data_IF_848567883675
#
_entry.id   IF_848567883675
#
_cell.length_a   1.000
_cell.length_b   1.000
_cell.length_c   1.000
_cell.angle_alpha   90.00
_cell.angle_beta   90.00
_cell.angle_gamma   90.00
#
_symmetry.space_group_name_H-M   'P 1'
#
loop_
_entity.id
_entity.type
_entity.pdbx_description
1 polymer ?
#
# COMPACT_ATOMS: atom_id res chain seq x y z
N UNK A 1 45.13 -15.64 5.26
CA UNK A 1 45.63 -14.93 6.54
C UNK A 1 45.17 -12.94 6.31
N UNK A 2 44.16 -12.90 6.39
CA UNK A 2 43.98 -11.50 5.98
C UNK A 2 42.70 -10.80 6.88
N UNK A 3 42.68 -10.04 8.29
CA UNK A 3 41.44 -10.44 8.53
C UNK A 3 41.10 -8.82 8.77
N UNK A 4 40.07 -8.44 8.04
CA UNK A 4 39.57 -6.92 7.84
C UNK A 4 38.23 -6.64 8.86
N UNK A 5 39.10 -6.07 10.15
CA UNK A 5 37.42 -5.16 11.01
C UNK A 5 36.68 -4.36 10.04
N UNK A 6 35.60 -3.83 10.64
CA UNK A 6 34.56 -3.21 10.32
C UNK A 6 34.54 -2.36 11.41
N UNK A 7 34.14 -0.91 10.80
CA UNK A 7 33.65 0.18 12.15
C UNK A 7 32.50 0.36 12.37
N UNK A 8 32.67 0.25 13.94
CA UNK A 8 31.70 0.50 14.78
C UNK A 8 30.62 1.98 14.07
N UNK A 9 29.34 1.91 14.15
CA UNK A 9 28.83 2.97 14.19
C UNK A 9 28.06 3.18 15.30
N UNK A 10 28.36 4.79 15.99
CA UNK A 10 27.96 5.01 17.19
C UNK A 10 26.31 5.10 17.27
N UNK A 11 25.84 5.27 18.58
CA UNK A 11 24.38 5.44 19.07
C UNK A 11 24.46 7.11 19.46
N UNK A 12 23.42 7.81 18.85
CA UNK A 12 23.20 9.56 18.77
C UNK A 12 21.94 9.51 19.84
N UNK A 13 22.06 9.31 20.90
CA UNK A 13 20.81 9.92 21.91
C UNK A 13 20.84 11.62 21.52
N UNK A 14 19.34 12.23 21.26
CA UNK A 14 19.15 12.95 21.81
C UNK A 14 17.90 13.12 22.13
N UNK A 15 17.87 14.09 23.11
CA UNK A 15 16.92 14.78 24.35
C UNK A 15 15.73 15.21 23.78
N UNK A 16 14.63 15.01 24.66
CA UNK A 16 13.90 16.19 25.35
C UNK A 16 13.52 17.66 25.14
N UNK A 17 12.39 18.24 24.69
CA UNK A 17 12.00 19.56 25.34
C UNK A 17 10.54 19.01 25.26
N UNK A 18 9.29 19.22 26.20
CA UNK A 18 9.31 20.04 27.20
C UNK A 18 8.11 20.95 26.74
N UNK A 19 7.11 20.66 27.36
CA UNK A 19 6.05 21.56 28.15
C UNK A 19 5.29 22.68 27.12
N UNK A 20 3.85 22.96 27.03
CA UNK A 20 3.46 24.18 26.93
C UNK A 20 1.86 24.19 27.57
N UNK A 21 1.24 24.33 28.53
CA UNK A 21 0.11 24.41 28.77
C UNK A 21 -0.15 25.92 28.79
N UNK A 22 -1.39 26.17 28.11
CA UNK A 22 -1.71 27.47 27.42
C UNK A 22 -3.61 27.37 27.82
N UNK A 23 -4.01 27.77 28.76
CA UNK A 23 -5.19 27.98 29.02
C UNK A 23 -6.13 29.05 28.51
N UNK A 24 -6.99 28.93 28.00
CA UNK A 24 -7.60 30.26 27.77
C UNK A 24 -9.49 29.81 28.41
N UNK A 25 -9.64 30.23 29.62
CA UNK A 25 -11.15 30.46 29.81
C UNK A 25 -11.36 31.42 29.39
N UNK A 26 -12.95 31.10 28.53
CA UNK A 26 -13.48 32.52 28.07
C UNK A 26 -15.10 32.76 28.78
N UNK A 27 -15.24 32.92 29.88
CA UNK A 27 -16.51 33.40 30.36
C UNK A 27 -16.98 34.25 29.53
N UNK A 28 -18.17 34.25 28.95
CA UNK A 28 -19.17 35.55 28.65
C UNK A 28 -20.47 35.13 27.80
N UNK A 29 -21.29 35.46 29.22
CA UNK A 29 -22.17 35.24 29.29
C UNK A 29 -22.91 36.41 28.65
N UNK A 30 -24.28 36.03 27.57
CA UNK A 30 -24.32 37.46 26.92
C UNK A 30 -26.42 36.61 26.42
N UNK A 31 -27.02 37.39 27.07
CA UNK A 31 -28.63 36.86 27.12
C UNK A 31 -29.13 37.65 25.38
N UNK A 32 -30.06 36.47 25.15
CA UNK A 32 -31.03 36.70 24.04
C UNK A 32 -30.69 37.86 22.82
N UNK A 33 -32.07 37.98 21.58
CA UNK A 33 -32.95 36.96 21.91
C UNK A 33 -32.88 35.90 20.38
N UNK A 34 -34.55 34.75 20.76
CA UNK A 34 -34.61 34.39 19.67
C UNK A 34 -35.27 34.69 18.56
N UNK A 35 -34.88 34.69 17.63
CA UNK A 35 -35.25 34.36 15.82
C UNK A 35 -35.04 33.24 15.06
N UNK A 36 -36.85 32.65 15.63
CA UNK A 36 -36.98 31.66 14.82
C UNK A 36 -35.99 31.86 13.24
N UNK A 37 -35.38 30.83 12.62
CA UNK A 37 -34.39 30.86 11.37
C UNK A 37 -35.10 29.45 11.08
N UNK A 38 -35.96 29.54 9.91
CA UNK A 38 -36.08 28.20 9.22
C UNK A 38 -34.93 27.45 8.76
N UNK A 39 -34.78 25.80 9.33
CA UNK A 39 -33.98 25.07 8.55
C UNK A 39 -33.80 24.98 7.15
N UNK A 40 -33.10 26.00 5.96
CA UNK A 40 -32.80 25.44 4.51
C UNK A 40 -32.45 24.29 4.71
N UNK A 41 -33.17 23.10 3.71
CA UNK A 41 -31.50 21.78 3.82
C UNK A 41 -31.21 22.11 2.81
N UNK A 42 -30.02 22.38 3.13
CA UNK A 42 -28.37 22.65 2.33
C UNK A 42 -28.60 20.80 1.92
N UNK A 43 -29.10 20.95 0.68
CA UNK A 43 -28.62 19.85 0.27
C UNK A 43 -27.19 19.66 -0.26
N UNK A 44 -26.69 18.88 0.88
CA UNK A 44 -25.25 18.23 0.63
C UNK A 44 -25.38 17.42 -0.75
N UNK A 45 -24.54 18.05 -1.56
CA UNK A 45 -24.62 17.08 -2.84
C UNK A 45 -22.79 16.07 -2.65
N UNK A 46 -23.31 15.07 -1.99
CA UNK A 46 -21.76 13.92 -1.74
C UNK A 46 -21.55 13.87 -3.25
N UNK A 47 -20.14 14.93 -3.15
CA UNK A 47 -19.12 14.39 -4.02
C UNK A 47 -18.68 13.04 -4.15
N UNK A 48 -18.18 12.39 -5.12
CA UNK A 48 -17.78 11.03 -5.65
C UNK A 48 -16.55 11.04 -4.33
N UNK A 49 -16.98 10.71 -3.24
CA UNK A 49 -15.91 9.64 -2.47
C UNK A 49 -14.93 8.90 -3.32
N UNK A 50 -13.69 9.78 -3.54
CA UNK A 50 -12.64 9.20 -3.92
C UNK A 50 -12.45 8.16 -3.20
N UNK A 51 -13.08 6.51 -3.39
CA UNK A 51 -12.44 5.56 -2.47
C UNK A 51 -11.27 5.47 -3.01
N UNK A 52 -10.38 5.58 -1.69
CA UNK A 52 -8.72 5.18 -1.65
C UNK A 52 -8.77 3.93 -2.42
N UNK A 53 -7.72 3.79 -3.38
CA UNK A 53 -7.08 2.32 -4.64
C UNK A 53 -7.25 1.40 -3.62
N UNK A 54 -8.23 0.43 -3.69
CA UNK A 54 -8.34 -0.69 -3.12
C UNK A 54 -6.91 -1.24 -3.51
N UNK A 55 -6.00 -2.09 -2.63
CA UNK A 55 -4.77 -2.52 -2.78
C UNK A 55 -4.93 -4.11 -3.41
N UNK A 56 -4.27 -3.79 -4.72
CA UNK A 56 -4.77 -4.53 -5.85
C UNK A 56 -4.09 -5.75 -4.85
N UNK A 57 -5.14 -7.29 -4.97
CA UNK A 57 -4.76 -8.29 -4.51
C UNK A 57 -4.24 -9.56 -5.41
N UNK A 58 -3.19 -10.20 -5.67
CA UNK A 58 -2.82 -11.53 -6.44
C UNK A 58 -2.71 -12.46 -5.20
N UNK A 59 -3.56 -13.67 -5.47
CA UNK A 59 -3.26 -15.16 -4.59
C UNK A 59 -2.82 -16.26 -5.60
N UNK A 60 -2.23 -16.67 -4.85
CA UNK A 60 -1.14 -17.76 -5.87
C UNK A 60 -1.94 -19.16 -5.23
N UNK A 61 -3.04 -20.06 -5.74
CA UNK A 61 -3.51 -21.33 -5.16
C UNK A 61 -3.72 -22.07 -6.73
N UNK A 62 -3.53 -23.02 -5.98
CA UNK A 62 -3.59 -24.57 -7.21
C UNK A 62 -2.63 -24.54 -8.77
N UNK A 63 -1.15 -23.64 -8.14
CA UNK A 63 -0.03 -23.56 -9.20
C UNK A 63 -0.76 -22.51 -10.05
N UNK A 64 -1.87 -21.41 -9.71
CA UNK A 64 -2.60 -20.21 -10.20
C UNK A 64 -2.46 -19.17 -9.52
N UNK A 65 -2.14 -17.98 -10.47
CA UNK A 65 -1.86 -16.36 -10.30
C UNK A 65 -3.92 -16.28 -10.38
N UNK A 66 -4.36 -15.98 -9.05
CA UNK A 66 -5.89 -15.11 -8.75
C UNK A 66 -6.45 -14.07 -9.14
N UNK A 67 -6.60 -13.04 -9.62
CA UNK A 67 -6.80 -13.26 -10.85
C UNK A 67 -5.37 -13.38 -11.71
N UNK A 68 -5.63 -13.60 -12.91
CA UNK A 68 -4.58 -14.55 -13.97
C UNK A 68 -4.17 -12.58 -14.28
N UNK A 69 -5.58 -11.94 -14.11
CA UNK A 69 -5.43 -10.52 -14.75
C UNK A 69 -5.69 -9.09 -14.34
N UNK A 70 -4.42 -8.37 -13.67
CA UNK A 70 -4.76 -7.82 -12.42
C UNK A 70 -4.86 -6.24 -13.39
N UNK A 71 -5.88 -5.06 -12.65
CA UNK A 71 -5.37 -3.98 -12.75
C UNK A 71 -5.32 -2.93 -11.66
N UNK A 72 -3.90 -2.48 -12.13
CA UNK A 72 -3.74 -1.47 -10.76
C UNK A 72 -3.26 -0.27 -11.42
N UNK A 73 -3.05 1.14 -10.31
CA UNK A 73 -2.74 2.56 -10.51
C UNK A 73 -0.90 2.32 -11.07
N UNK A 74 -0.35 3.72 -11.68
CA UNK A 74 1.17 3.84 -11.24
C UNK A 74 1.65 3.90 -10.10
N UNK A 75 2.65 3.12 -9.76
CA UNK A 75 3.37 2.92 -8.86
C UNK A 75 2.32 2.21 -7.42
N UNK A 76 1.26 1.86 -7.79
CA UNK A 76 0.30 1.21 -7.00
C UNK A 76 1.08 0.05 -6.10
N UNK A 77 0.56 -0.54 -5.07
CA UNK A 77 0.75 -1.41 -4.30
C UNK A 77 -0.19 -2.89 -4.69
N UNK A 78 0.84 -4.02 -5.00
CA UNK A 78 0.15 -5.14 -4.93
C UNK A 78 0.69 -6.00 -3.85
N UNK A 79 -0.60 -6.87 -3.27
CA UNK A 79 -0.05 -7.49 -2.06
C UNK A 79 -0.30 -9.09 -2.86
N UNK A 80 0.31 -10.05 -2.53
CA UNK A 80 0.46 -11.30 -3.15
C UNK A 80 0.22 -11.98 -1.72
N UNK A 81 -0.26 -13.22 -2.40
CA UNK A 81 -1.00 -14.09 -1.10
C UNK A 81 -0.40 -15.60 -1.53
N UNK A 82 0.56 -16.03 -0.97
CA UNK A 82 0.65 -17.72 -1.62
C UNK A 82 0.30 -18.78 -0.86
N UNK A 83 -1.10 -19.21 -1.17
CA UNK A 83 -2.15 -20.47 -0.03
C UNK A 83 -1.47 -21.77 -0.64
N UNK A 84 -0.69 -21.92 -1.68
CA UNK A 84 -0.04 -23.24 -1.84
C UNK A 84 0.62 -23.43 -0.94
N UNK A 85 1.25 -24.96 -0.70
CA UNK A 85 2.67 -25.94 0.31
C UNK A 85 3.95 -25.30 -0.27
N UNK A 86 3.62 -24.85 -1.55
CA UNK A 86 5.27 -24.62 -2.61
C UNK A 86 5.72 -23.33 -2.65
N UNK A 87 6.90 -23.02 -3.00
CA UNK A 87 7.26 -21.46 -3.14
C UNK A 87 7.13 -21.13 -4.50
N UNK A 88 6.45 -20.12 -4.45
CA UNK A 88 6.36 -19.55 -5.35
C UNK A 88 7.27 -18.09 -5.95
N UNK A 89 7.62 -17.28 -7.17
CA UNK A 89 7.57 -16.05 -7.14
C UNK A 89 6.39 -15.48 -8.14
N UNK A 90 6.40 -14.03 -8.07
CA UNK A 90 5.90 -13.05 -8.98
C UNK A 90 7.09 -12.34 -9.97
N UNK A 91 7.42 -12.67 -11.26
CA UNK A 91 8.23 -11.84 -11.80
C UNK A 91 8.10 -11.89 -13.20
N UNK A 92 7.93 -10.22 -13.57
CA UNK A 92 7.59 -9.85 -14.86
C UNK A 92 8.86 -10.23 -15.89
N UNK A 93 7.92 -10.36 -17.06
CA UNK A 93 9.00 -10.73 -18.56
C UNK A 93 9.60 -9.58 -18.99
N UNK A 94 9.38 -8.46 -18.39
CA UNK A 94 10.41 -6.74 -19.06
C UNK A 94 10.93 -6.95 -17.25
N UNK A 95 12.54 -6.86 -17.83
CA UNK A 95 13.36 -7.26 -17.16
C UNK A 95 13.54 -5.91 -15.85
N UNK A 96 13.51 -6.36 -14.69
CA UNK A 96 13.14 -5.35 -14.04
C UNK A 96 12.02 -4.56 -13.34
N UNK A 97 11.12 -4.96 -14.33
CA UNK A 97 9.63 -4.30 -13.96
C UNK A 97 9.22 -4.26 -12.10
N UNK A 98 9.13 -5.41 -11.97
CA UNK A 98 8.89 -6.02 -10.63
C UNK A 98 9.42 -7.71 -10.58
N UNK A 99 10.00 -7.89 -9.26
CA UNK A 99 10.12 -9.35 -8.84
C UNK A 99 9.81 -8.94 -7.35
N UNK A 100 8.97 -10.20 -6.84
CA UNK A 100 8.84 -10.45 -5.30
C UNK A 100 10.17 -11.28 -5.01
N UNK A 101 10.61 -11.70 -5.57
CA UNK A 101 11.48 -12.99 -5.21
C UNK A 101 10.87 -14.04 -4.15
N UNK A 102 11.19 -15.11 -3.69
CA UNK A 102 11.12 -16.49 -3.18
C UNK A 102 10.27 -16.29 -2.77
N UNK A 103 8.23 -16.69 -2.50
CA UNK A 103 7.22 -16.77 -1.38
C UNK A 103 6.45 -17.67 -1.03
N UNK A 104 7.04 -17.93 0.28
CA UNK A 104 6.91 -19.49 0.88
C UNK A 104 5.77 -19.88 1.03
N UNK A 105 5.18 -21.01 1.24
CA UNK A 105 3.94 -21.56 1.44
C UNK A 105 2.89 -20.61 2.90
N UNK A 106 2.19 -20.37 2.73
CA UNK A 106 1.49 -19.38 3.49
C UNK A 106 1.62 -17.74 3.86
N UNK A 107 2.39 -17.39 2.51
CA UNK A 107 3.38 -15.99 3.06
C UNK A 107 2.73 -14.72 2.12
N UNK A 108 2.56 -13.54 2.71
CA UNK A 108 2.23 -12.52 1.94
C UNK A 108 3.39 -11.71 1.98
N UNK A 109 3.60 -11.20 0.89
CA UNK A 109 4.59 -10.30 0.32
C UNK A 109 3.85 -8.97 -0.20
N UNK A 110 4.08 -8.12 -0.42
CA UNK A 110 3.98 -6.70 -1.52
C UNK A 110 5.13 -5.82 -2.17
N UNK A 111 4.59 -5.98 -3.58
CA UNK A 111 5.43 -5.28 -4.68
C UNK A 111 4.86 -4.02 -5.03
N UNK A 112 5.45 -2.84 -5.87
CA UNK A 112 5.00 -1.53 -6.55
C UNK A 112 5.26 -2.08 -7.84
N UNK A 113 3.74 -1.60 -8.11
CA UNK A 113 3.48 -1.61 -9.96
C UNK A 113 4.03 -0.10 -10.57
N UNK A 114 4.98 -0.70 -11.37
CA UNK A 114 5.38 -0.02 -12.20
C UNK A 114 4.89 1.51 -12.25
N UNK A 115 5.54 2.65 -12.65
CA UNK A 115 4.95 4.03 -12.70
C UNK A 115 4.13 3.99 -14.23
N UNK A 116 4.93 3.57 -15.17
CA UNK A 116 4.53 3.45 -16.57
C UNK A 116 3.67 3.19 -16.70
N UNK A 117 2.24 3.40 -17.36
CA UNK A 117 1.08 3.02 -17.92
C UNK A 117 1.25 2.00 -18.99
N UNK A 118 1.13 0.41 -18.90
CA UNK A 118 1.17 -0.20 -19.79
C UNK A 118 0.89 -1.63 -19.34
N UNK A 119 0.91 -2.78 -19.89
CA UNK A 119 0.84 -4.59 -19.84
C UNK A 119 2.17 -4.83 -19.40
N UNK A 120 2.06 -5.83 -18.26
CA UNK A 120 3.46 -6.34 -17.54
C UNK A 120 2.95 -7.72 -18.02
N UNK A 121 3.35 -8.70 -18.72
CA UNK A 121 2.95 -10.08 -18.12
C UNK A 121 3.92 -10.29 -17.03
N UNK A 122 3.78 -11.36 -16.69
CA UNK A 122 4.79 -12.02 -15.60
C UNK A 122 4.51 -13.12 -14.89
N UNK A 123 5.25 -13.97 -14.63
CA UNK A 123 5.35 -15.44 -14.27
C UNK A 123 5.70 -15.99 -13.15
N UNK A 124 5.61 -17.74 -12.64
CA UNK A 124 6.52 -17.87 -11.87
C UNK A 124 7.71 -18.23 -12.04
N UNK A 125 8.91 -18.10 -11.65
CA UNK A 125 10.35 -18.13 -12.44
C UNK A 125 10.88 -19.99 -12.03
N UNK A 126 10.20 -20.56 -10.85
CA UNK A 126 10.25 -21.68 -10.42
C UNK A 126 9.21 -22.73 -11.40
N UNK A 127 8.11 -22.17 -11.65
CA UNK A 127 7.04 -23.17 -12.63
C UNK A 127 6.46 -22.17 -13.75
N UNK A 128 7.73 -22.07 -14.57
CA UNK A 128 7.19 -21.21 -15.92
C UNK A 128 5.69 -21.19 -16.74
N UNK A 129 5.25 -22.69 -16.17
CA UNK A 129 3.49 -22.14 -16.79
C UNK A 129 2.46 -21.61 -15.84
N UNK A 130 2.92 -21.10 -15.04
CA UNK A 130 2.18 -19.70 -13.95
C UNK A 130 2.07 -18.70 -14.87
N UNK A 131 1.30 -18.18 -15.30
CA UNK A 131 1.82 -16.68 -16.58
C UNK A 131 0.13 -15.56 -15.85
N UNK A 132 0.06 -14.62 -15.92
CA UNK A 132 -0.82 -13.54 -15.84
C UNK A 132 0.10 -12.08 -16.40
N UNK A 133 -1.08 -11.52 -16.17
CA UNK A 133 -0.48 -9.92 -16.47
C UNK A 133 -1.07 -9.21 -15.49
N UNK A 134 -0.42 -7.57 -15.66
CA UNK A 134 -0.30 -6.98 -15.17
C UNK A 134 -1.20 -5.73 -15.75
N UNK A 135 -1.66 -5.04 -15.80
CA UNK A 135 -1.89 -3.53 -15.70
C UNK A 135 -2.29 -2.77 -15.26
N UNK A 136 -1.64 -1.48 -15.61
CA UNK A 136 -0.99 -0.39 -15.11
C UNK A 136 -1.90 0.76 -15.70
N UNK A 137 -2.64 1.72 -15.01
CA UNK A 137 -3.79 2.18 -16.00
C UNK A 137 -4.15 3.58 -14.67
#
# INVERSE_FOLDING_TARGET
MRRTAGPAVAVATVALCAMGLGGCTNTGEGTAPARSRTPTAATVTAGPTSAAPAAARLTIKDFTFKPAALSVRPGGTVTVVNEDSTTHTVTANAAKAFDTGSIGPGRTVTFKAPAKAGSYPFHCTIHPYMKGALTVR
#
